data_IF_286459786420
#
_entry.id   IF_286459786420
#
_cell.length_a   1.000
_cell.length_b   1.000
_cell.length_c   1.000
_cell.angle_alpha   90.00
_cell.angle_beta   90.00
_cell.angle_gamma   90.00
#
_symmetry.space_group_name_H-M   'P 1'
#
loop_
_entity.id
_entity.type
_entity.pdbx_description
1 polymer ?
#
# COMPACT_ATOMS: atom_id res chain seq x y z
N UNK A 1 6.22 -21.59 -4.67
CA UNK A 1 6.00 -20.17 -4.92
C UNK A 1 5.32 -19.63 -5.98
N UNK A 2 5.00 -18.41 -6.29
CA UNK A 2 4.25 -18.21 -7.14
C UNK A 2 4.41 -18.44 -8.48
N UNK A 3 3.53 -19.14 -9.15
CA UNK A 3 3.64 -19.49 -10.35
C UNK A 3 4.11 -18.90 -11.20
N UNK A 4 4.68 -18.55 -12.38
CA UNK A 4 4.92 -16.98 -13.60
C UNK A 4 3.56 -17.13 -14.50
N UNK A 5 2.55 -18.35 -15.05
CA UNK A 5 1.64 -18.40 -15.36
C UNK A 5 0.62 -17.52 -14.49
N UNK A 6 0.75 -16.85 -13.24
CA UNK A 6 0.22 -15.98 -12.40
C UNK A 6 0.46 -14.73 -12.42
N UNK A 7 1.66 -14.82 -12.45
CA UNK A 7 2.40 -13.14 -12.40
C UNK A 7 2.14 -12.62 -13.54
N UNK A 8 1.85 -10.74 -13.42
CA UNK A 8 2.25 -10.26 -14.94
C UNK A 8 3.90 -10.40 -15.23
N UNK A 9 4.06 -9.95 -16.65
CA UNK A 9 5.63 -9.96 -16.95
C UNK A 9 6.21 -9.12 -15.72
N UNK A 10 5.92 -8.48 -15.21
CA UNK A 10 6.81 -7.48 -14.46
C UNK A 10 5.94 -7.35 -12.87
N UNK A 11 6.18 -8.36 -12.47
CA UNK A 11 5.29 -8.17 -10.66
C UNK A 11 6.55 -7.11 -10.51
N UNK A 12 5.46 -6.32 -9.28
CA UNK A 12 6.32 -5.73 -7.79
C UNK A 12 5.41 -5.91 -6.85
N UNK A 13 5.65 -7.73 -6.70
CA UNK A 13 5.00 -7.65 -4.51
C UNK A 13 5.05 -6.77 -4.01
N UNK A 14 4.29 -5.97 -3.19
CA UNK A 14 4.67 -5.36 -2.44
C UNK A 14 4.31 -5.34 -0.99
N UNK A 15 2.84 -6.02 -0.65
CA UNK A 15 2.46 -5.93 0.74
C UNK A 15 1.55 -7.02 0.63
N UNK A 16 0.78 -7.59 2.03
CA UNK A 16 -0.09 -8.12 1.77
C UNK A 16 -0.53 -8.84 3.15
N UNK A 17 -2.22 -9.44 3.16
CA UNK A 17 -2.93 -9.65 4.13
C UNK A 17 -3.30 -11.19 4.48
N UNK A 18 -2.97 -11.70 5.50
CA UNK A 18 -3.39 -12.96 5.73
C UNK A 18 -4.99 -12.55 6.12
N UNK A 19 -5.86 -13.44 5.40
CA UNK A 19 -7.49 -13.26 5.98
C UNK A 19 -7.70 -14.93 6.42
N UNK A 20 -7.47 -14.90 7.75
CA UNK A 20 -7.58 -16.11 8.95
C UNK A 20 -8.41 -16.74 8.92
N UNK A 21 -9.91 -16.05 8.58
CA UNK A 21 -11.35 -16.30 8.39
C UNK A 21 -11.56 -17.04 7.45
N UNK A 22 -11.30 -16.77 6.25
CA UNK A 22 -11.66 -17.54 4.83
C UNK A 22 -9.95 -18.57 4.61
N UNK A 23 -9.13 -18.67 5.16
CA UNK A 23 -7.79 -19.36 5.23
C UNK A 23 -7.13 -18.89 3.33
N UNK A 24 -6.94 -17.55 3.23
CA UNK A 24 -6.12 -17.16 1.80
C UNK A 24 -5.33 -15.86 2.49
N UNK A 25 -4.32 -15.73 1.78
CA UNK A 25 -3.72 -14.74 1.24
C UNK A 25 -3.82 -14.20 0.26
N UNK A 26 -3.65 -13.06 0.70
CA UNK A 26 -3.85 -11.54 -0.90
C UNK A 26 -2.54 -10.71 -0.63
N UNK A 27 -2.01 -10.97 -1.91
CA UNK A 27 -0.92 -9.81 -2.26
C UNK A 27 -1.32 -8.31 -3.14
N UNK A 28 -0.76 -7.53 -2.34
CA UNK A 28 -0.84 -6.49 -3.40
C UNK A 28 0.17 -6.24 -4.52
N UNK A 29 0.08 -6.74 -6.06
CA UNK A 29 0.91 -6.18 -6.77
C UNK A 29 0.65 -4.78 -7.50
N UNK A 30 1.87 -4.45 -7.88
CA UNK A 30 1.39 -2.85 -8.41
C UNK A 30 2.02 -2.88 -9.37
N UNK A 31 2.60 -4.27 -10.01
CA UNK A 31 3.20 -4.15 -11.21
C UNK A 31 4.26 -2.80 -11.33
N UNK A 32 5.46 -3.23 -11.98
CA UNK A 32 6.62 -2.68 -11.93
C UNK A 32 6.54 -1.02 -12.36
N UNK A 33 6.56 -0.34 -11.38
CA UNK A 33 5.70 1.12 -12.12
C UNK A 33 6.68 1.99 -12.68
N UNK A 34 7.78 1.24 -12.61
CA UNK A 34 8.79 2.21 -13.63
C UNK A 34 9.12 2.02 -15.13
N UNK A 35 7.97 1.35 -15.55
CA UNK A 35 8.03 0.90 -16.84
C UNK A 35 6.63 0.16 -17.26
N UNK A 36 5.94 0.94 -18.00
CA UNK A 36 4.73 1.14 -18.77
C UNK A 36 4.75 -0.40 -19.43
N UNK A 37 3.58 -0.95 -19.91
CA UNK A 37 2.00 -0.86 -19.50
C UNK A 37 1.88 -1.73 -18.02
N UNK A 38 1.47 -0.42 -17.12
CA UNK A 38 0.94 -0.57 -15.39
C UNK A 38 -0.41 -1.09 -15.48
N UNK A 39 -0.41 -2.50 -14.89
CA UNK A 39 -1.35 -3.19 -14.48
C UNK A 39 -1.89 -4.00 -13.21
N UNK A 40 -1.65 -3.06 -12.31
CA UNK A 40 -1.90 -3.74 -10.59
C UNK A 40 -3.14 -4.49 -10.14
N UNK A 41 -2.74 -5.83 -9.65
CA UNK A 41 -3.35 -6.79 -9.07
C UNK A 41 -3.72 -7.03 -8.06
N UNK A 42 -4.52 -7.86 -7.31
CA UNK A 42 -4.31 -8.84 -6.19
C UNK A 42 -4.01 -10.15 -6.98
N UNK A 43 -3.13 -10.36 -6.13
CA UNK A 43 -2.81 -12.19 -6.53
C UNK A 43 -2.88 -12.86 -4.75
N UNK A 44 -4.22 -13.24 -5.63
CA UNK A 44 -5.02 -14.30 -4.04
C UNK A 44 -4.75 -15.79 -4.15
N UNK A 45 -4.32 -15.98 -2.40
CA UNK A 45 -4.03 -17.66 -2.46
C UNK A 45 -4.87 -18.46 -1.35
N UNK A 46 -5.44 -19.28 -2.18
CA UNK A 46 -5.76 -19.94 -1.20
C UNK A 46 -4.99 -20.94 -0.34
N UNK A 47 -4.89 -20.81 1.12
CA UNK A 47 -3.55 -21.34 2.06
C UNK A 47 -4.10 -22.95 2.30
N UNK A 48 -5.59 -23.32 2.01
CA UNK A 48 -5.89 -24.70 1.84
C UNK A 48 -5.01 -25.66 0.88
N UNK A 49 -5.59 -24.75 -0.14
CA UNK A 49 -5.60 -25.62 -1.20
C UNK A 49 -3.96 -25.46 -2.01
N UNK A 50 -3.37 -24.21 -2.01
CA UNK A 50 -2.19 -23.84 -2.51
C UNK A 50 -2.72 -23.07 -4.15
N UNK A 51 -3.70 -23.06 -4.24
CA UNK A 51 -4.58 -22.27 -5.81
C UNK A 51 -4.12 -21.12 -5.54
N UNK A 52 -4.04 -20.34 -6.70
CA UNK A 52 -3.61 -19.07 -6.62
C UNK A 52 -4.25 -18.24 -7.95
N UNK A 53 -4.92 -17.24 -7.96
CA UNK A 53 -5.14 -16.79 -8.81
C UNK A 53 -5.02 -15.19 -8.58
N UNK A 54 -4.82 -13.99 -10.06
CA UNK A 54 -4.30 -12.75 -10.29
C UNK A 54 -6.17 -12.48 -10.53
N UNK A 55 -6.38 -11.63 -9.80
CA UNK A 55 -7.95 -10.81 -10.13
C UNK A 55 -7.81 -9.05 -9.63
N UNK A 56 -8.52 -8.21 -10.17
CA UNK A 56 -9.10 -7.17 -10.89
C UNK A 56 -8.28 -6.49 -11.15
N UNK A 57 -7.42 -7.15 -12.11
CA UNK A 57 -5.99 -6.57 -12.86
C UNK A 57 -6.52 -5.03 -13.77
N UNK A 58 -5.71 -4.25 -13.42
CA UNK A 58 -6.08 -2.58 -13.96
C UNK A 58 -6.90 -2.25 -13.67
N UNK A 59 -7.52 -2.33 -12.44
CA UNK A 59 -8.77 -1.85 -12.11
C UNK A 59 -8.55 -0.37 -11.09
N UNK A 60 -9.56 0.20 -11.23
CA UNK A 60 -9.20 1.78 -11.76
C UNK A 60 -9.12 2.27 -10.26
N UNK A 61 -9.50 1.58 -9.07
CA UNK A 61 -9.58 1.33 -7.79
C UNK A 61 -7.85 1.14 -7.28
N UNK A 62 -7.08 1.03 -8.28
CA UNK A 62 -5.36 -0.01 -7.94
C UNK A 62 -4.69 1.40 -8.31
N UNK A 63 -5.17 2.11 -9.55
CA UNK A 63 -4.53 2.96 -9.81
C UNK A 63 -3.70 4.63 -9.00
N UNK A 64 -3.06 4.86 -8.87
CA UNK A 64 -2.08 5.84 -9.12
C UNK A 64 -3.03 7.31 -9.38
N UNK A 65 -2.77 8.04 -8.40
CA UNK A 65 -3.68 9.52 -9.16
C UNK A 65 -2.47 10.20 -10.16
N UNK A 66 -2.81 11.04 -11.04
CA UNK A 66 -2.12 11.68 -12.29
C UNK A 66 -0.93 12.75 -11.67
N UNK A 67 -0.56 12.57 -10.03
CA UNK A 67 0.29 13.30 -9.55
C UNK A 67 1.79 12.43 -9.25
N UNK A 68 3.01 12.45 -9.49
CA UNK A 68 3.85 12.06 -8.25
C UNK A 68 4.19 12.27 -7.06
N UNK A 69 4.56 11.61 -6.65
CA UNK A 69 4.67 11.56 -4.65
C UNK A 69 5.65 12.95 -5.10
N UNK A 70 5.42 13.75 -3.75
CA UNK A 70 6.06 14.92 -3.54
C UNK A 70 6.70 15.25 -1.78
N UNK A 71 8.29 15.10 -1.47
CA UNK A 71 8.38 15.78 -0.23
C UNK A 71 9.42 16.40 -0.53
N UNK A 72 8.73 17.55 0.57
CA UNK A 72 9.28 18.84 1.05
C UNK A 72 10.08 19.94 -0.24
N UNK A 73 8.78 19.72 -1.50
CA UNK A 73 9.75 20.05 -2.41
C UNK A 73 10.14 19.69 -3.72
N UNK A 74 10.73 18.30 -3.37
CA UNK A 74 11.41 17.46 -4.19
C UNK A 74 10.54 16.69 -4.18
N UNK A 75 10.25 16.13 -5.94
CA UNK A 75 9.56 14.96 -6.54
C UNK A 75 10.35 13.99 -5.99
N UNK A 76 9.97 12.62 -5.61
CA UNK A 76 10.44 11.07 -5.88
C UNK A 76 10.42 10.96 -7.57
N UNK A 77 12.06 10.64 -7.97
CA UNK A 77 12.96 10.74 -9.32
C UNK A 77 13.54 9.44 -9.65
N UNK A 78 12.78 8.37 -10.91
CA UNK A 78 14.05 7.76 -10.99
C UNK A 78 14.95 8.23 -12.04
N UNK A 79 15.82 7.47 -12.19
CA UNK A 79 17.15 7.90 -13.22
C UNK A 79 16.98 6.06 -14.47
N UNK A 80 16.70 6.70 -15.29
CA UNK A 80 16.71 5.57 -16.29
C UNK A 80 17.89 5.11 -16.95
N UNK A 81 18.43 4.11 -17.39
CA UNK A 81 19.87 3.38 -18.20
C UNK A 81 20.34 4.61 -19.24
N UNK A 82 18.91 5.03 -19.87
CA UNK A 82 19.06 6.07 -21.04
C UNK A 82 19.71 7.34 -20.63
N UNK A 83 19.88 7.31 -19.49
CA UNK A 83 20.30 8.94 -18.72
C UNK A 83 18.56 10.15 -18.35
N UNK A 84 17.72 9.35 -18.75
CA UNK A 84 16.34 10.25 -18.75
C UNK A 84 15.82 9.98 -17.63
N UNK A 85 15.11 11.03 -16.35
CA UNK A 85 14.52 11.16 -15.53
C UNK A 85 13.17 10.76 -15.28
N UNK A 86 12.52 10.11 -14.97
CA UNK A 86 10.95 10.32 -14.98
C UNK A 86 10.55 10.28 -13.34
N UNK A 87 9.25 10.45 -13.16
CA UNK A 87 8.72 10.44 -11.68
C UNK A 87 7.41 9.43 -11.63
N UNK A 88 7.48 8.47 -11.55
CA UNK A 88 6.77 6.83 -11.25
C UNK A 88 5.51 7.45 -10.72
N UNK A 89 4.18 7.18 -11.16
CA UNK A 89 2.78 6.51 -10.48
C UNK A 89 2.88 5.60 -10.03
N UNK A 90 2.87 5.09 -8.13
CA UNK A 90 3.06 4.20 -7.87
C UNK A 90 1.58 3.48 -7.61
N UNK A 91 1.35 2.77 -8.18
CA UNK A 91 -0.27 2.35 -7.80
C UNK A 91 -0.14 1.38 -6.43
N UNK A 92 -1.58 0.42 -6.51
CA UNK A 92 -1.90 -0.33 -5.40
C UNK A 92 -0.43 -0.83 -4.76
N UNK A 93 -0.58 -0.60 -3.26
CA UNK A 93 0.49 -1.09 -2.75
C UNK A 93 0.19 -1.09 -0.87
N UNK A 94 -0.43 -0.54 -0.39
CA UNK A 94 -1.13 -0.49 1.01
C UNK A 94 -2.20 -1.37 0.98
N UNK A 95 -2.20 -2.58 1.94
CA UNK A 95 -3.58 -3.66 1.76
C UNK A 95 -3.10 -3.49 3.73
N UNK A 96 -4.52 -3.93 3.83
CA UNK A 96 -4.49 -4.07 5.40
C UNK A 96 -5.57 -4.95 5.56
N UNK A 97 -6.44 -5.78 6.67
CA UNK A 97 -7.35 -6.55 6.92
C UNK A 97 -7.88 -6.33 8.57
N UNK A 98 -9.29 -6.06 8.93
CA UNK A 98 -9.67 -5.73 10.04
C UNK A 98 -9.63 -6.75 10.77
N UNK A 99 -9.76 -6.73 12.36
CA UNK A 99 -9.64 -7.56 12.83
C UNK A 99 -10.48 -8.73 13.21
N UNK A 100 -11.83 -8.51 12.65
CA UNK A 100 -12.75 -9.51 12.31
C UNK A 100 -12.52 -10.27 11.15
N UNK A 101 -11.60 -9.95 9.98
CA UNK A 101 -11.59 -10.70 8.91
C UNK A 101 -12.24 -10.42 7.91
N UNK A 102 -12.92 -9.43 8.11
CA UNK A 102 -14.52 -9.13 7.18
C UNK A 102 -14.02 -8.23 5.55
N UNK A 103 -13.37 -7.55 6.23
CA UNK A 103 -12.91 -6.40 5.21
C UNK A 103 -11.48 -6.52 5.13
N UNK A 104 -10.95 -6.54 3.80
CA UNK A 104 -9.87 -6.36 3.32
C UNK A 104 -9.72 -4.46 2.92
N UNK A 105 -8.86 -3.75 3.33
CA UNK A 105 -8.58 -2.42 2.90
C UNK A 105 -7.44 -2.06 1.91
N UNK A 106 -7.24 -1.42 1.07
CA UNK A 106 -6.20 -1.18 0.19
C UNK A 106 -6.26 0.11 -0.29
N UNK A 107 -5.24 0.90 -1.19
CA UNK A 107 -5.62 1.96 -1.98
C UNK A 107 -4.02 1.90 -2.54
N UNK A 108 -3.77 3.02 -3.96
CA UNK A 108 -3.11 3.21 -4.02
C UNK A 108 -1.78 4.09 -3.39
N UNK A 109 -0.32 3.51 -3.57
CA UNK A 109 0.59 4.94 -2.96
C UNK A 109 0.37 6.02 -2.92
N UNK A 110 0.41 6.28 -4.87
CA UNK A 110 0.27 7.76 -5.18
C UNK A 110 -1.43 8.55 -5.62
N UNK A 111 -2.48 8.03 -4.85
CA UNK A 111 -3.67 8.32 -4.57
C UNK A 111 -3.83 8.42 -3.14
N UNK A 112 -5.28 9.09 -3.19
CA UNK A 112 -6.03 9.83 -1.86
C UNK A 112 -6.88 9.11 -1.13
N UNK A 113 -7.20 8.07 -2.28
CA UNK A 113 -8.31 7.24 -1.37
C UNK A 113 -7.92 5.64 -0.77
N UNK A 114 -8.38 5.71 0.03
CA UNK A 114 -8.85 3.98 0.59
C UNK A 114 -10.22 3.53 0.07
N UNK A 115 -10.00 2.64 -0.48
CA UNK A 115 -10.54 1.15 -1.12
C UNK A 115 -11.28 0.47 0.06
N UNK A 116 -12.29 -0.50 0.12
CA UNK A 116 -11.87 -1.74 0.93
C UNK A 116 -13.15 -3.31 0.12
N UNK A 117 -12.80 -4.40 -0.06
CA UNK A 117 -13.68 -4.98 -0.59
C UNK A 117 -13.52 -6.16 0.41
N UNK A 118 -15.11 -6.63 1.14
CA UNK A 118 -15.31 -7.54 1.57
C UNK A 118 -14.38 -9.08 1.42
N UNK A 119 -13.39 -9.70 2.62
CA UNK A 119 -12.55 -10.24 2.07
C UNK A 119 -12.83 -11.78 1.93
N UNK A 120 -14.57 -12.37 2.40
CA UNK A 120 -15.45 -13.88 2.01
C UNK A 120 -15.40 -13.36 0.31
N UNK A 121 -16.05 -12.43 -0.24
CA UNK A 121 -15.99 -12.49 -1.52
C UNK A 121 -14.33 -12.21 -2.21
N UNK A 122 -13.64 -11.81 -2.15
CA UNK A 122 -12.39 -12.09 -2.61
C UNK A 122 -11.70 -13.07 -2.34
N UNK A 123 -11.88 -14.47 -1.20
CA UNK A 123 -11.50 -15.39 -1.48
C UNK A 123 -12.39 -16.82 -1.98
N UNK A 124 -13.71 -16.31 -2.88
CA UNK A 124 -14.65 -16.84 -3.38
C UNK A 124 -14.38 -17.21 -4.81
N UNK A 125 -13.23 -18.11 -4.97
CA UNK A 125 -12.88 -18.80 -5.94
C UNK A 125 -13.68 -18.94 -7.75
N UNK A 126 -14.91 -19.18 -7.45
CA UNK A 126 -16.00 -18.94 -8.33
C UNK A 126 -16.13 -17.17 -8.83
N UNK A 127 -15.91 -16.10 -8.37
CA UNK A 127 -16.06 -15.09 -8.22
C UNK A 127 -15.18 -14.42 -9.42
N UNK A 128 -15.20 -13.70 -10.91
CA UNK A 128 -14.63 -13.16 -12.23
C UNK A 128 -14.53 -11.53 -11.56
N UNK A 129 -13.57 -11.61 -12.04
CA UNK A 129 -13.16 -9.36 -11.71
C UNK A 129 -14.72 -8.54 -12.09
N UNK A 130 -15.53 -9.30 -12.74
CA UNK A 130 -16.84 -8.10 -13.49
C UNK A 130 -17.46 -8.55 -11.75
N UNK A 131 -17.76 -9.38 -10.97
CA UNK A 131 -18.78 -9.50 -9.94
C UNK A 131 -17.69 -8.99 -8.42
N UNK A 132 -16.28 -9.25 -8.73
CA UNK A 132 -15.38 -8.67 -7.76
C UNK A 132 -15.77 -6.83 -7.53
N UNK A 133 -15.20 -6.54 -8.82
CA UNK A 133 -15.58 -5.09 -9.08
C UNK A 133 -16.62 -4.14 -8.44
N UNK A 134 -18.03 -5.31 -8.25
CA UNK A 134 -19.50 -4.54 -7.88
C UNK A 134 -19.20 -4.47 -6.07
N UNK A 135 -18.12 -5.29 -5.76
CA UNK A 135 -18.02 -5.00 -3.95
C UNK A 135 -16.99 -4.70 -3.34
N UNK A 136 -16.31 -3.63 -4.62
CA UNK A 136 -15.78 -2.37 -4.06
C UNK A 136 -16.05 -1.17 -3.42
N UNK A 137 -15.58 -1.28 -2.15
CA UNK A 137 -16.42 0.55 -1.67
C UNK A 137 -14.92 1.58 -1.32
N UNK A 138 -15.52 2.82 -1.91
CA UNK A 138 -14.59 3.29 -1.61
C UNK A 138 -15.36 3.76 0.47
N UNK A 139 -13.95 3.93 1.04
CA UNK A 139 -13.99 3.94 2.55
C UNK A 139 -13.52 5.26 3.40
N UNK A 140 -12.60 5.81 2.87
CA UNK A 140 -11.94 6.99 3.25
C UNK A 140 -10.89 7.57 2.77
N UNK A 141 -10.78 8.96 2.82
CA UNK A 141 -9.71 9.53 2.09
C UNK A 141 -8.36 9.42 2.64
N UNK A 142 -7.17 9.64 2.48
CA UNK A 142 -5.68 9.45 2.85
C UNK A 142 -4.83 10.11 2.21
N UNK A 143 -3.82 10.41 2.68
CA UNK A 143 -2.57 11.14 2.09
C UNK A 143 -2.21 10.03 1.34
N UNK A 144 -1.26 10.28 0.28
CA UNK A 144 -0.24 9.55 -0.53
C UNK A 144 0.66 9.13 0.32
N UNK A 145 0.52 7.73 0.38
CA UNK A 145 1.35 6.41 1.31
C UNK A 145 2.20 5.17 1.09
N UNK A 146 3.03 5.17 1.84
CA UNK A 146 3.40 4.02 2.32
C UNK A 146 2.85 2.62 1.92
N UNK A 147 2.73 1.94 3.45
CA UNK A 147 2.04 1.31 4.20
C UNK A 147 0.75 1.55 4.94
N UNK A 148 -0.37 0.96 5.32
CA UNK A 148 -1.11 1.69 6.17
C UNK A 148 -1.71 0.42 7.55
N UNK A 149 -2.05 0.42 8.50
CA UNK A 149 -3.09 -0.37 9.02
C UNK A 149 -4.38 0.12 9.46
N UNK A 150 -5.00 -0.85 9.72
CA UNK A 150 -6.17 -1.09 9.81
C UNK A 150 -6.42 -1.43 11.25
N UNK A 151 -6.77 -0.14 12.41
CA UNK A 151 -7.30 -0.79 14.21
C UNK A 151 -8.46 -0.81 13.82
N UNK A 152 -8.50 -0.98 15.46
CA UNK A 152 -10.11 -0.79 15.81
C UNK A 152 -11.21 0.09 15.56
N UNK A 153 -12.34 0.07 15.16
CA UNK A 153 -13.36 0.88 14.96
C UNK A 153 -13.02 1.61 13.41
N UNK A 154 -12.39 0.74 12.75
CA UNK A 154 -12.10 1.05 11.44
C UNK A 154 -11.49 2.04 11.20
N UNK A 155 -10.56 2.76 12.11
CA UNK A 155 -9.27 3.67 12.22
C UNK A 155 -8.30 3.09 11.13
N UNK A 156 -7.74 3.99 10.20
CA UNK A 156 -7.36 3.40 9.32
C UNK A 156 -5.83 4.19 9.44
N UNK A 157 -4.64 3.61 10.33
CA UNK A 157 -3.26 4.48 10.28
C UNK A 157 -2.79 4.39 9.07
N UNK A 158 -2.50 5.67 8.48
CA UNK A 158 -1.99 5.68 7.31
C UNK A 158 -0.47 6.28 7.41
N UNK A 159 0.40 6.07 6.88
CA UNK A 159 1.94 6.80 6.75
C UNK A 159 1.89 7.43 5.73
N UNK A 160 1.80 8.68 5.85
CA UNK A 160 1.71 10.26 4.79
C UNK A 160 3.28 10.38 4.92
N UNK A 161 3.81 9.81 3.72
CA UNK A 161 5.08 9.98 2.84
C UNK A 161 5.04 11.42 3.04
N UNK A 162 4.19 12.54 1.83
CA UNK A 162 4.39 13.44 1.52
C UNK A 162 4.26 14.57 2.78
N UNK A 163 3.83 14.83 4.02
CA UNK A 163 3.67 15.46 4.80
C UNK A 163 4.74 14.99 6.17
N UNK A 164 5.33 13.92 5.92
CA UNK A 164 6.14 13.48 6.97
C UNK A 164 5.29 12.97 8.04
N UNK A 165 4.57 12.06 8.49
CA UNK A 165 3.54 12.12 9.43
C UNK A 165 2.76 11.04 9.23
N UNK A 166 2.24 10.47 10.90
CA UNK A 166 1.17 9.36 11.23
C UNK A 166 0.46 9.87 11.08
N UNK A 167 -1.06 9.44 10.02
CA UNK A 167 -2.37 10.18 10.30
C UNK A 167 -3.40 8.91 10.50
N UNK A 168 -4.33 9.28 11.45
CA UNK A 168 -5.44 8.70 11.37
C UNK A 168 -7.03 8.67 10.28
N UNK A 169 -7.53 8.13 9.23
CA UNK A 169 -8.07 7.77 8.41
C UNK A 169 -9.04 7.02 8.33
N UNK A 170 -10.71 7.92 8.95
CA UNK A 170 -11.91 7.50 8.71
C UNK A 170 -12.68 8.16 8.00
N UNK A 171 -14.59 7.38 7.28
CA UNK A 171 -15.08 7.88 6.70
C UNK A 171 -15.34 9.48 7.07
N UNK A 172 -14.87 9.87 8.61
CA UNK A 172 -15.73 11.52 8.88
C UNK A 172 -14.37 12.05 8.50
N UNK A 173 -13.01 11.83 8.54
CA UNK A 173 -11.81 12.83 7.83
C UNK A 173 -10.60 12.13 8.14
N UNK A 174 -9.64 12.87 7.90
CA UNK A 174 -7.90 12.65 8.59
C UNK A 174 -7.53 13.28 9.10
N UNK A 175 -7.14 12.84 10.58
CA UNK A 175 -6.62 13.42 11.76
C UNK A 175 -4.94 13.04 11.49
N UNK A 176 -4.13 14.03 12.14
CA UNK A 176 -2.68 13.86 11.57
C UNK A 176 -2.59 13.30 13.40
N UNK A 177 -1.62 12.26 13.36
CA UNK A 177 -1.27 11.45 15.08
C UNK A 177 -0.30 12.17 15.20
N UNK A 178 0.90 12.50 14.53
CA UNK A 178 2.70 12.83 14.88
C UNK A 178 3.05 13.10 13.58
N UNK A 179 3.81 13.78 13.46
CA UNK A 179 4.89 14.64 12.28
C UNK A 179 5.98 14.67 12.70
N UNK A 180 7.21 14.28 11.92
CA UNK A 180 8.39 14.73 12.50
C UNK A 180 9.09 14.53 10.45
N UNK A 181 9.16 15.53 9.97
CA UNK A 181 10.05 15.81 9.12
C UNK A 181 11.93 15.00 9.40
N UNK A 182 11.73 14.94 10.79
CA UNK A 182 13.69 14.10 10.84
C UNK A 182 13.23 13.00 11.03
N UNK A 183 11.93 12.27 11.68
CA UNK A 183 12.34 10.56 12.27
C UNK A 183 11.21 10.32 10.85
N UNK A 184 10.37 10.90 10.32
CA UNK A 184 9.34 10.14 9.47
C UNK A 184 9.42 10.29 8.22
N UNK A 185 10.61 11.19 7.43
CA UNK A 185 10.82 11.84 6.63
C UNK A 185 10.40 10.46 5.18
N UNK A 186 10.15 9.35 5.56
CA UNK A 186 9.75 8.82 4.77
C UNK A 186 8.92 7.24 5.78
N UNK A 187 7.81 7.44 6.63
CA UNK A 187 7.08 6.48 7.38
C UNK A 187 7.14 5.19 6.41
N UNK A 188 7.59 4.01 6.58
CA UNK A 188 7.24 2.73 5.81
C UNK A 188 6.11 1.90 5.78
N UNK A 189 6.03 1.50 6.78
CA UNK A 189 5.29 -0.10 7.48
C UNK A 189 5.04 0.66 8.55
N UNK A 190 3.64 0.10 8.95
CA UNK A 190 3.19 -0.17 10.22
C UNK A 190 2.30 -1.61 10.72
N UNK A 191 2.92 -1.46 12.38
CA UNK A 191 2.08 -2.26 12.45
C UNK A 191 1.15 -1.91 14.11
N UNK A 192 -0.06 -2.58 14.55
CA UNK A 192 -0.35 -2.13 16.12
C UNK A 192 -0.07 -3.63 16.75
N UNK A 193 0.27 -3.03 18.25
CA UNK A 193 0.21 -4.19 19.34
C UNK A 193 -0.15 -3.54 20.57
N UNK A 194 -1.29 -4.24 21.37
CA UNK A 194 -1.79 -3.52 22.56
C UNK A 194 -1.91 -2.31 21.75
N UNK A 195 -1.89 -1.13 22.75
CA UNK A 195 -2.32 0.32 22.38
C UNK A 195 -1.21 0.97 22.18
N UNK A 196 -0.21 0.38 21.09
CA UNK A 196 0.92 1.02 20.29
C UNK A 196 1.01 0.86 18.94
N UNK A 197 0.80 1.80 18.54
CA UNK A 197 1.58 1.82 16.82
C UNK A 197 3.11 1.81 16.28
N UNK A 198 4.02 0.84 16.02
CA UNK A 198 4.93 0.38 15.66
C UNK A 198 5.32 1.15 14.01
N UNK A 199 6.17 1.68 14.03
CA UNK A 199 6.53 2.18 12.51
C UNK A 199 8.12 2.34 12.05
N UNK A 200 7.86 1.74 10.90
CA UNK A 200 9.38 1.80 10.45
C UNK A 200 9.26 2.87 9.43
N UNK A 201 10.65 3.74 9.63
CA UNK A 201 10.79 4.79 8.88
C UNK A 201 12.45 4.98 8.21
N UNK A 202 12.26 4.74 7.12
CA UNK A 202 14.15 4.13 6.20
C UNK A 202 14.30 5.47 5.71
N UNK A 203 13.46 6.29 5.06
CA UNK A 203 14.42 7.20 4.36
C UNK A 203 14.24 6.73 3.10
N UNK A 204 13.63 6.30 2.69
CA UNK A 204 13.21 5.19 1.21
C UNK A 204 13.52 6.28 0.04
N UNK A 205 13.45 7.43 0.17
CA UNK A 205 13.17 9.00 -0.81
C UNK A 205 14.76 9.25 -1.15
N UNK A 206 15.03 8.86 -0.25
CA UNK A 206 16.73 9.40 -0.51
C UNK A 206 17.81 8.30 -0.83
N UNK A 207 17.19 6.97 -1.32
CA UNK A 207 17.68 5.80 -1.70
C UNK A 207 17.96 6.58 -3.55
N UNK A 208 19.34 5.18 -4.22
CA UNK A 208 19.44 5.24 -5.50
C UNK A 208 18.24 5.19 -6.19
N UNK A 209 17.63 4.57 -6.02
CA UNK A 209 16.30 4.34 -6.94
C UNK A 209 15.03 5.20 -7.03
N UNK A 210 15.22 6.15 -6.28
CA UNK A 210 13.67 6.97 -6.00
C UNK A 210 14.70 8.67 -6.09
N UNK A 211 15.82 8.33 -5.84
CA UNK A 211 16.89 9.97 -5.73
C UNK A 211 17.67 9.96 -7.10
N UNK A 212 17.23 9.58 -8.38
CA UNK A 212 18.27 9.62 -9.34
C UNK A 212 19.11 9.15 -9.73
N UNK A 213 19.38 8.08 -8.84
CA UNK A 213 20.85 6.90 -8.68
C UNK A 213 21.94 8.03 -7.89
N UNK A 214 21.96 8.68 -6.85
CA UNK A 214 21.83 8.98 -5.73
C UNK A 214 21.32 8.75 -4.46
N UNK A 215 22.71 8.33 -3.77
CA UNK A 215 22.00 7.87 -2.03
C UNK A 215 22.34 8.68 -1.39
N UNK A 216 21.48 9.50 -0.58
CA UNK A 216 21.76 11.07 0.19
C UNK A 216 20.99 10.42 1.84
N UNK A 217 20.60 9.19 1.68
CA UNK A 217 20.37 8.07 2.96
C UNK A 217 21.66 8.50 4.08
N UNK A 218 20.61 8.36 5.55
CA UNK A 218 21.92 8.37 6.86
C UNK A 218 21.85 7.28 7.33
N UNK A 219 22.41 6.46 7.86
CA UNK A 219 21.60 5.65 9.66
C UNK A 219 21.61 6.82 10.63
N UNK A 220 21.04 6.23 11.46
CA UNK A 220 20.20 4.99 11.92
C UNK A 220 18.73 5.23 11.04
N UNK A 221 18.19 4.04 10.61
CA UNK A 221 16.98 3.90 9.86
C UNK A 221 16.15 3.61 11.39
N UNK A 222 14.92 3.79 11.32
CA UNK A 222 14.35 3.62 12.74
C UNK A 222 13.07 3.25 12.92
N UNK A 223 13.08 2.62 14.21
CA UNK A 223 11.94 1.72 14.37
C UNK A 223 11.26 2.44 15.80
N UNK A 224 10.30 2.88 15.53
CA UNK A 224 9.16 3.93 16.30
C UNK A 224 8.00 3.34 17.00
N UNK A 225 7.79 3.79 17.77
CA UNK A 225 6.26 3.61 18.56
C UNK A 225 5.41 4.94 19.21
N UNK A 226 4.25 4.56 18.98
CA UNK A 226 3.67 5.45 19.36
C UNK A 226 2.41 5.54 20.37
N UNK A 227 1.87 5.69 21.19
CA UNK A 227 0.81 5.06 21.78
C UNK A 227 -0.76 5.67 21.15
N UNK A 228 -1.56 4.98 20.86
CA UNK A 228 -2.95 5.26 20.21
C UNK A 228 -4.03 4.50 21.07
N UNK A 229 -4.99 5.55 20.92
CA UNK A 229 -6.22 5.17 21.56
C UNK A 229 -7.52 4.29 21.06
N UNK A 230 -7.55 3.59 21.32
CA UNK A 230 -8.72 2.92 21.44
C UNK A 230 -10.26 3.01 20.49
#
# INVERSE_FOLDING_TARGET
PIPNTVLSSKPFLQDFVIDVKNNTAVIADMTDALNPPIAPAFVVINLETGYIRRVLEGNASFLAADEPVEIHGRLVSHKRKDGTTIQPRYPLNPISIDDENNYIYYGAMGNTKIYRIPSAVLADESKQDSDLNKYIEFYANKPKSDGFKVGANGKVYVTDVENSAIVESTPSGVKTIVQSKKDLSWPDGVAIHGNYLYIVANQLHNLPLLNEGKDASKPPYLVLKIKIEE
#
